data_IF_348592755053
#
_entry.id   IF_348592755053
#
_cell.length_a   1.000
_cell.length_b   1.000
_cell.length_c   1.000
_cell.angle_alpha   90.00
_cell.angle_beta   90.00
_cell.angle_gamma   90.00
#
_symmetry.space_group_name_H-M   'P 1'
#
loop_
_entity.id
_entity.type
_entity.pdbx_description
1 polymer ?
#
# COMPACT_ATOMS: atom_id res chain seq x y z
N UNK A 1 -18.99 0.02 -27.08
CA UNK A 1 -18.09 1.54 -27.03
C UNK A 1 -18.37 1.58 -25.43
N UNK A 2 -17.28 1.67 -24.43
CA UNK A 2 -17.67 2.27 -23.34
C UNK A 2 -17.61 3.77 -23.24
N UNK A 3 -18.42 4.34 -22.69
CA UNK A 3 -18.26 6.05 -22.23
C UNK A 3 -17.14 6.47 -21.56
N UNK A 4 -16.55 6.82 -22.16
CA UNK A 4 -15.38 7.44 -21.00
C UNK A 4 -16.31 8.88 -20.35
N UNK A 5 -16.32 9.01 -18.89
CA UNK A 5 -16.83 10.06 -18.34
C UNK A 5 -15.86 10.74 -18.42
N UNK A 6 -15.92 11.97 -19.41
CA UNK A 6 -15.38 12.99 -18.95
C UNK A 6 -16.10 13.71 -17.63
N UNK A 7 -15.11 13.75 -16.66
CA UNK A 7 -15.57 14.13 -15.23
C UNK A 7 -15.21 15.48 -15.51
N UNK A 8 -16.41 16.44 -16.32
CA UNK A 8 -16.79 17.68 -16.22
C UNK A 8 -16.60 18.42 -15.00
N UNK A 9 -16.07 19.05 -14.37
CA UNK A 9 -15.35 19.94 -13.55
C UNK A 9 -16.36 20.87 -13.28
N UNK A 10 -17.46 20.51 -12.63
CA UNK A 10 -18.47 21.14 -12.01
C UNK A 10 -18.41 21.71 -10.59
N UNK A 11 -18.34 22.90 -10.52
CA UNK A 11 -17.46 23.45 -8.84
C UNK A 11 -18.86 23.42 -8.09
N UNK A 12 -19.10 22.20 -7.78
CA UNK A 12 -20.14 22.29 -6.50
C UNK A 12 -19.55 21.64 -5.69
N UNK A 13 -19.93 22.71 -4.57
CA UNK A 13 -19.13 22.39 -3.29
C UNK A 13 -20.06 21.56 -2.52
N UNK A 14 -19.47 20.95 -1.76
CA UNK A 14 -20.21 19.90 -0.72
C UNK A 14 -21.60 20.19 -0.52
N UNK A 15 -22.70 19.03 -0.19
CA UNK A 15 -23.65 19.30 0.17
C UNK A 15 -23.94 19.25 1.51
N UNK A 16 -24.86 19.95 2.14
CA UNK A 16 -25.09 19.78 3.09
C UNK A 16 -25.59 19.00 3.99
N UNK A 17 -24.76 18.27 5.01
CA UNK A 17 -25.04 17.48 5.84
C UNK A 17 -26.31 17.64 6.33
N UNK A 18 -27.41 16.73 6.94
CA UNK A 18 -28.88 17.34 8.02
C UNK A 18 -28.68 17.10 9.31
N UNK A 19 -28.76 18.53 9.84
CA UNK A 19 -28.45 19.05 11.03
C UNK A 19 -29.10 17.58 12.08
N UNK A 20 -28.54 17.05 13.42
CA UNK A 20 -28.63 16.59 14.00
C UNK A 20 -28.57 17.76 15.21
N UNK A 21 -29.69 18.38 15.54
CA UNK A 21 -29.99 19.17 16.64
C UNK A 21 -29.29 18.84 18.08
N UNK A 22 -28.81 19.45 18.97
CA UNK A 22 -28.37 19.56 20.21
C UNK A 22 -27.31 19.79 20.78
N UNK A 23 -27.04 21.49 20.94
CA UNK A 23 -26.63 21.95 22.26
C UNK A 23 -24.33 21.63 21.65
N UNK A 24 -23.80 23.18 21.40
CA UNK A 24 -23.69 24.31 22.56
C UNK A 24 -23.39 25.19 21.79
N UNK A 25 -23.55 26.72 22.82
CA UNK A 25 -23.00 27.85 22.35
C UNK A 25 -21.83 28.01 22.73
N UNK A 26 -20.89 28.21 22.40
CA UNK A 26 -19.66 29.06 23.15
C UNK A 26 -18.86 29.55 22.07
N UNK A 27 -18.42 30.64 21.26
CA UNK A 27 -17.47 31.67 20.72
C UNK A 27 -16.39 30.83 19.67
N UNK A 28 -16.59 30.69 18.23
CA UNK A 28 -16.02 29.75 17.56
C UNK A 28 -14.91 30.98 17.51
N UNK A 29 -13.37 30.08 17.72
CA UNK A 29 -12.21 31.02 17.74
C UNK A 29 -11.83 30.64 15.95
N UNK A 30 -10.71 32.14 15.94
CA UNK A 30 -10.54 31.97 14.30
C UNK A 30 -10.57 30.95 13.47
N UNK A 31 -10.96 31.55 12.43
CA UNK A 31 -10.84 31.52 10.89
C UNK A 31 -9.88 29.49 11.09
N UNK A 32 -11.03 28.76 10.82
CA UNK A 32 -10.46 27.05 10.87
C UNK A 32 -10.01 27.42 9.18
N UNK A 33 -8.98 27.64 8.96
CA UNK A 33 -8.57 27.11 7.63
C UNK A 33 -8.76 25.84 7.04
N UNK A 34 -9.61 25.43 6.48
CA UNK A 34 -9.97 24.50 5.87
C UNK A 34 -8.96 23.95 5.22
N UNK A 35 -8.73 22.44 5.33
CA UNK A 35 -7.77 21.91 4.37
C UNK A 35 -8.13 21.70 3.26
N UNK A 36 -7.83 21.98 2.02
CA UNK A 36 -8.22 21.43 0.70
C UNK A 36 -8.67 19.71 0.42
N UNK A 37 -9.86 19.89 0.72
CA UNK A 37 -10.63 17.89 0.86
C UNK A 37 -11.60 18.08 -0.57
N UNK A 38 -11.13 17.25 -1.45
CA UNK A 38 -11.74 16.77 -2.30
C UNK A 38 -12.67 15.83 -1.77
N UNK A 39 -13.73 15.67 -1.96
CA UNK A 39 -15.17 14.71 -1.28
C UNK A 39 -15.87 13.61 -2.86
N UNK A 40 -15.16 12.38 -2.90
CA UNK A 40 -15.98 11.56 -4.07
C UNK A 40 -16.01 10.16 -3.41
N UNK A 41 -16.72 10.45 -2.07
CA UNK A 41 -17.05 9.26 -1.40
C UNK A 41 -18.58 8.41 -1.66
N UNK A 42 -18.77 7.01 -1.66
CA UNK A 42 -20.22 6.92 -2.20
C UNK A 42 -20.81 7.18 -3.52
N UNK A 43 -19.92 7.28 -4.53
CA UNK A 43 -20.04 7.08 -6.27
C UNK A 43 -20.12 5.97 -6.18
N UNK A 44 -19.85 5.58 -7.98
CA UNK A 44 -19.80 4.83 -8.92
C UNK A 44 -18.75 4.48 -9.58
N UNK A 45 -17.10 5.40 -9.27
CA UNK A 45 -16.37 5.59 -9.31
C UNK A 45 -15.65 4.14 -10.15
N UNK A 46 -15.29 4.03 -11.07
CA UNK A 46 -14.70 2.11 -11.37
C UNK A 46 -13.27 2.50 -11.55
N UNK A 47 -12.82 3.60 -12.10
CA UNK A 47 -11.66 3.92 -12.69
C UNK A 47 -11.24 5.23 -12.18
N UNK A 48 -9.30 5.29 -12.41
CA UNK A 48 -8.93 6.66 -11.91
C UNK A 48 -7.77 6.67 -13.04
N UNK A 49 -8.51 7.66 -14.21
CA UNK A 49 -7.57 7.90 -15.14
C UNK A 49 -6.19 8.58 -14.83
N UNK A 50 -5.01 8.03 -15.26
CA UNK A 50 -3.74 8.57 -15.15
C UNK A 50 -3.74 10.18 -14.95
N UNK A 51 -3.54 11.00 -14.36
CA UNK A 51 -3.56 12.31 -13.86
C UNK A 51 -4.80 12.86 -13.52
N UNK A 52 -6.16 12.21 -13.32
CA UNK A 52 -6.88 12.48 -13.29
C UNK A 52 -7.26 13.54 -11.70
N UNK A 53 -6.05 14.07 -11.34
CA UNK A 53 -6.27 14.92 -10.20
C UNK A 53 -5.31 15.87 -10.54
N UNK A 54 -4.47 16.46 -11.40
CA UNK A 54 -3.31 16.62 -11.75
C UNK A 54 -3.52 18.54 -11.43
N UNK A 55 -4.64 18.60 -11.53
CA UNK A 55 -4.94 20.06 -11.32
C UNK A 55 -5.20 20.85 -9.97
N UNK A 56 -5.48 19.70 -9.23
CA UNK A 56 -5.60 19.88 -7.27
C UNK A 56 -4.17 19.99 -6.41
N UNK A 57 -3.38 20.31 -7.03
CA UNK A 57 -1.97 20.32 -6.29
C UNK A 57 -1.73 20.64 -4.83
N UNK A 58 -2.78 21.74 -4.12
CA UNK A 58 -3.07 22.02 -3.40
C UNK A 58 -4.02 21.10 -2.44
N UNK A 59 -4.33 19.92 -3.23
CA UNK A 59 -5.25 19.21 -1.95
C UNK A 59 -4.16 18.45 -1.21
N UNK A 60 -5.17 18.70 -0.23
CA UNK A 60 -4.49 18.26 1.51
C UNK A 60 -5.40 16.59 1.89
N UNK A 61 -6.56 16.57 1.44
CA UNK A 61 -7.16 15.08 1.99
C UNK A 61 -8.29 14.82 0.43
N UNK A 62 -8.14 13.57 0.12
CA UNK A 62 -8.89 12.95 -1.04
C UNK A 62 -9.41 12.00 -0.38
N UNK A 63 -11.30 11.66 -0.43
CA UNK A 63 -11.91 10.80 0.01
C UNK A 63 -12.31 10.42 -1.06
N UNK A 64 -11.69 8.75 -1.74
CA UNK A 64 -12.49 8.02 -2.59
C UNK A 64 -13.04 6.66 -1.74
N UNK A 65 -13.38 6.64 -1.08
CA UNK A 65 -14.02 5.16 -0.23
C UNK A 65 -15.20 5.19 -0.48
N UNK A 66 -15.79 3.98 -0.74
CA UNK A 66 -17.20 3.81 -1.33
C UNK A 66 -17.50 3.99 -2.60
N UNK A 67 -16.52 3.73 -3.38
CA UNK A 67 -16.78 3.42 -4.54
C UNK A 67 -16.20 1.71 -5.29
N UNK A 68 -16.30 1.93 -6.78
CA UNK A 68 -15.70 0.63 -7.16
C UNK A 68 -14.71 0.42 -7.84
N UNK A 69 -13.61 1.08 -7.54
CA UNK A 69 -12.14 1.20 -8.40
C UNK A 69 -11.91 0.08 -7.93
N UNK A 70 -11.53 -0.49 -9.14
CA UNK A 70 -10.51 -1.88 -9.57
C UNK A 70 -9.32 -2.15 -9.53
N UNK A 71 -8.45 -0.90 -9.59
CA UNK A 71 -7.16 -0.81 -9.97
C UNK A 71 -6.62 0.74 -9.44
N UNK A 72 -5.62 0.90 -9.24
CA UNK A 72 -4.80 2.11 -9.26
C UNK A 72 -3.31 1.92 -10.18
N UNK A 73 -3.67 2.67 -11.46
CA UNK A 73 -2.63 2.81 -12.50
C UNK A 73 -1.43 3.94 -11.94
N UNK A 74 -0.30 3.16 -12.91
CA UNK A 74 0.54 4.66 -12.36
C UNK A 74 -0.26 6.07 -13.30
N UNK A 75 0.52 7.05 -12.49
CA UNK A 75 -0.38 8.11 -12.65
C UNK A 75 -1.20 8.77 -12.22
N UNK A 76 -1.67 7.91 -11.26
CA UNK A 76 -3.40 7.90 -10.64
C UNK A 76 -3.56 9.21 -9.82
N UNK A 77 -2.65 9.43 -8.72
CA UNK A 77 -2.79 10.46 -8.37
C UNK A 77 -1.07 11.61 -8.22
N UNK A 78 -0.84 11.68 -9.56
CA UNK A 78 0.38 12.58 -10.24
C UNK A 78 0.23 13.90 -9.86
N UNK A 79 0.95 14.55 -9.29
CA UNK A 79 1.21 15.90 -8.86
C UNK A 79 0.69 16.83 -7.78
N UNK A 80 0.10 15.03 -6.82
CA UNK A 80 -0.88 15.55 -5.40
C UNK A 80 0.38 15.80 -4.77
N UNK A 81 1.61 16.35 -4.40
CA UNK A 81 2.78 16.89 -3.54
C UNK A 81 2.28 17.51 -2.21
N UNK A 82 1.05 17.80 -2.26
CA UNK A 82 0.57 18.60 -1.00
C UNK A 82 -0.81 17.32 -0.38
N UNK A 83 -1.22 16.28 -0.66
CA UNK A 83 -1.79 15.55 -0.58
C UNK A 83 -1.14 14.90 0.95
N UNK A 84 -1.78 14.53 2.39
CA UNK A 84 -1.25 14.20 3.72
C UNK A 84 -2.73 12.78 3.54
N UNK A 85 -3.63 12.94 3.26
CA UNK A 85 -4.63 12.15 3.29
C UNK A 85 -5.45 11.24 2.42
N UNK A 86 -5.42 9.97 2.07
CA UNK A 86 -5.82 9.23 1.13
C UNK A 86 -6.93 8.08 1.66
N UNK A 87 -8.35 8.16 1.31
CA UNK A 87 -8.64 7.09 1.78
C UNK A 87 -9.45 6.55 0.47
N UNK A 88 -8.81 4.80 0.34
CA UNK A 88 -9.38 4.64 -0.84
C UNK A 88 -10.25 2.73 -0.10
N UNK A 89 -10.55 3.22 1.19
CA UNK A 89 -10.82 1.59 1.67
C UNK A 89 -12.79 1.76 1.06
N UNK A 90 -13.32 0.51 1.26
CA UNK A 90 -14.45 -0.15 0.78
C UNK A 90 -14.28 0.14 -0.56
N UNK A 91 -13.15 -0.75 -1.55
CA UNK A 91 -13.77 -0.27 -3.12
C UNK A 91 -13.29 -1.65 -3.42
N UNK A 92 -13.14 -1.88 -4.83
CA UNK A 92 -12.18 -3.43 -5.44
C UNK A 92 -11.20 -3.59 -5.59
N UNK A 93 -10.61 -2.71 -5.29
CA UNK A 93 -8.81 -2.95 -5.81
C UNK A 93 -8.34 -3.97 -5.25
N UNK A 94 -7.85 -4.36 -6.54
CA UNK A 94 -6.72 -5.61 -6.63
C UNK A 94 -5.38 -5.25 -6.91
N UNK A 95 -5.28 -4.91 -8.01
CA UNK A 95 -4.19 -4.57 -8.13
C UNK A 95 -3.72 -2.90 -8.31
N UNK A 96 -2.66 -2.37 -7.64
CA UNK A 96 -1.80 -1.62 -7.13
C UNK A 96 -0.64 -1.24 -8.54
N UNK A 97 -0.33 -0.53 -9.54
CA UNK A 97 0.77 -0.55 -9.82
C UNK A 97 2.10 -0.34 -8.67
N UNK A 98 3.22 -0.54 -9.42
CA UNK A 98 4.43 0.18 -8.46
C UNK A 98 4.69 1.63 -8.31
N UNK A 99 4.13 2.39 -9.74
CA UNK A 99 3.87 4.00 -9.84
C UNK A 99 2.59 4.59 -9.17
N UNK A 100 1.87 3.88 -8.93
CA UNK A 100 0.42 4.63 -8.53
C UNK A 100 0.56 5.78 -7.35
N UNK A 101 1.44 5.58 -6.73
CA UNK A 101 1.59 6.55 -5.33
C UNK A 101 2.89 7.31 -5.63
N UNK A 102 3.53 7.25 -6.95
CA UNK A 102 4.75 8.38 -7.15
C UNK A 102 3.88 9.51 -7.36
N UNK A 103 4.98 10.71 -6.24
CA UNK A 103 4.66 12.17 -5.84
C UNK A 103 4.38 12.45 -4.40
N UNK A 104 3.42 11.56 -4.34
CA UNK A 104 2.84 11.86 -2.83
C UNK A 104 3.41 12.18 -1.86
N UNK A 105 4.86 13.27 -2.15
CA UNK A 105 5.98 13.12 -0.53
C UNK A 105 5.53 13.63 -0.32
N UNK A 106 4.11 13.99 0.43
CA UNK A 106 3.16 14.87 1.85
C UNK A 106 3.03 13.52 2.11
N UNK A 107 2.53 12.34 1.76
CA UNK A 107 1.71 11.78 2.14
C UNK A 107 1.87 10.99 3.31
N UNK A 108 0.90 11.29 4.97
CA UNK A 108 0.90 10.76 6.18
C UNK A 108 0.12 9.50 6.29
N UNK A 109 -0.81 9.18 5.70
CA UNK A 109 -2.13 8.22 6.01
C UNK A 109 -2.45 8.02 4.45
N UNK A 110 -2.48 6.84 4.24
CA UNK A 110 -3.16 5.68 3.56
C UNK A 110 -4.02 4.40 3.68
N UNK A 111 -5.30 4.71 3.78
CA UNK A 111 -6.25 3.51 4.35
C UNK A 111 -6.93 2.75 2.69
N UNK A 112 -6.40 1.62 2.75
CA UNK A 112 -6.69 0.32 1.91
C UNK A 112 -7.60 -0.65 2.11
N UNK A 113 -7.93 -1.30 3.51
CA UNK A 113 -8.58 -1.59 4.69
C UNK A 113 -10.37 -1.79 3.43
N UNK A 114 -10.31 -3.15 3.79
CA UNK A 114 -11.89 -3.45 2.72
C UNK A 114 -12.13 -3.48 1.31
N UNK A 115 -10.61 -3.86 0.78
CA UNK A 115 -10.07 -3.95 -1.06
C UNK A 115 -9.87 -5.82 -0.96
N UNK A 116 -9.54 -5.57 -2.26
CA UNK A 116 -8.67 -7.39 -2.77
C UNK A 116 -8.17 -7.83 -3.09
N UNK A 117 -6.85 -6.72 -2.57
CA UNK A 117 -5.46 -6.68 -2.86
C UNK A 117 -4.79 -8.40 -2.53
N UNK A 118 -4.66 -8.66 -3.39
CA UNK A 118 -3.52 -9.96 -3.02
C UNK A 118 -1.85 -9.93 -2.84
N UNK A 119 -1.56 -9.36 -3.59
CA UNK A 119 -0.29 -8.89 -3.42
C UNK A 119 0.51 -7.05 -3.44
N UNK A 120 1.29 -6.89 -3.25
CA UNK A 120 2.23 -5.70 -3.24
C UNK A 120 2.95 -5.66 -3.83
N UNK A 121 4.18 -4.73 -4.50
CA UNK A 121 5.41 -4.41 -4.71
C UNK A 121 5.84 -3.49 -3.48
N UNK A 122 7.18 -4.53 -3.46
CA UNK A 122 7.89 -3.27 -2.43
C UNK A 122 8.07 -1.58 -3.15
N UNK A 123 8.18 -1.48 -4.35
CA UNK A 123 8.46 -0.24 -4.88
C UNK A 123 7.14 0.61 -4.70
N UNK A 124 6.00 -0.03 -4.14
CA UNK A 124 4.87 0.85 -4.45
C UNK A 124 5.03 1.86 -3.13
N UNK A 125 5.38 1.54 -2.71
CA UNK A 125 5.62 1.88 -1.05
C UNK A 125 7.12 3.35 -1.03
N UNK A 126 8.20 3.01 -1.66
CA UNK A 126 9.13 3.26 -1.65
C UNK A 126 9.12 4.85 -2.08
N UNK A 127 8.46 5.51 -2.45
CA UNK A 127 8.20 7.22 -2.91
C UNK A 127 7.57 7.94 -1.74
N UNK A 128 7.07 7.01 -0.34
CA UNK A 128 6.33 8.10 0.91
C UNK A 128 6.95 7.92 1.69
N UNK A 129 8.03 8.63 2.21
CA UNK A 129 8.90 9.30 3.14
C UNK A 129 7.97 9.51 4.68
N UNK A 130 6.71 10.04 3.91
CA UNK A 130 6.12 10.79 5.16
C UNK A 130 4.97 10.01 5.78
N UNK A 131 5.19 8.73 5.43
CA UNK A 131 3.82 7.68 5.66
C UNK A 131 4.03 7.53 7.02
N UNK A 132 2.95 7.27 7.63
CA UNK A 132 3.08 6.80 9.12
C UNK A 132 1.43 6.06 9.45
N UNK A 133 0.75 5.96 8.69
CA UNK A 133 -0.53 5.16 9.05
C UNK A 133 -0.91 4.44 7.42
N UNK A 134 -0.75 3.02 7.49
CA UNK A 134 -1.21 2.45 6.52
C UNK A 134 -2.23 0.92 6.94
N UNK A 135 -3.42 1.35 6.44
CA UNK A 135 -4.20 0.13 6.52
C UNK A 135 -4.37 -0.78 5.47
N UNK A 136 -4.08 -1.75 5.59
CA UNK A 136 -4.10 -2.99 4.21
C UNK A 136 -4.91 -3.91 5.35
N UNK A 137 -5.40 -4.32 6.37
CA UNK A 137 -6.53 -5.00 7.12
C UNK A 137 -7.76 -5.50 6.17
N UNK A 138 -7.77 -6.66 5.92
CA UNK A 138 -9.44 -7.11 5.09
C UNK A 138 -9.09 -7.19 3.74
N UNK A 139 -7.86 -7.37 3.39
CA UNK A 139 -7.46 -7.67 2.17
C UNK A 139 -7.08 -9.15 1.78
N UNK A 140 -6.97 -9.54 0.79
CA UNK A 140 -6.70 -10.89 0.06
C UNK A 140 -5.56 -10.79 0.48
N UNK A 141 -4.35 -10.70 1.35
CA UNK A 141 -2.84 -10.54 0.93
C UNK A 141 -2.30 -12.09 1.01
N UNK A 142 -1.46 -12.64 0.27
CA UNK A 142 -1.07 -13.36 -0.07
C UNK A 142 0.23 -13.37 0.80
N UNK A 143 0.52 -14.21 1.59
CA UNK A 143 1.56 -14.32 2.53
C UNK A 143 2.32 -15.45 2.56
N UNK A 144 3.76 -14.81 1.63
CA UNK A 144 4.75 -16.03 1.25
C UNK A 144 5.73 -15.13 1.44
N UNK A 145 7.37 -15.94 1.06
CA UNK A 145 8.20 -14.85 1.17
C UNK A 145 8.38 -13.35 1.16
N UNK A 146 7.86 -12.87 -0.25
CA UNK A 146 7.89 -11.64 -0.62
C UNK A 146 6.88 -10.97 -0.06
N UNK A 147 6.37 -11.17 1.06
CA UNK A 147 5.03 -10.18 1.98
C UNK A 147 6.53 -9.79 3.29
N UNK A 148 7.39 -10.10 3.31
CA UNK A 148 8.33 -9.92 4.37
C UNK A 148 9.47 -8.32 4.34
N UNK A 149 8.96 -7.64 3.60
CA UNK A 149 9.28 -6.24 3.29
C UNK A 149 8.20 -5.59 3.83
N UNK A 150 7.39 -5.93 3.92
CA UNK A 150 5.86 -5.46 4.42
C UNK A 150 6.07 -5.81 6.00
N UNK A 151 6.08 -7.01 5.97
CA UNK A 151 6.15 -7.02 7.47
C UNK A 151 7.28 -5.97 8.67
N UNK A 152 8.27 -5.86 7.68
CA UNK A 152 9.75 -5.06 8.00
C UNK A 152 8.90 -3.70 8.38
N UNK A 153 8.45 -3.23 7.13
CA UNK A 153 7.93 -2.11 7.33
C UNK A 153 6.86 -1.65 8.41
N UNK A 154 5.79 -2.51 8.61
CA UNK A 154 5.02 -2.64 9.83
C UNK A 154 5.73 -2.75 10.81
N UNK A 155 6.70 -3.23 11.23
CA UNK A 155 6.96 -3.38 12.59
C UNK A 155 7.95 -2.38 12.47
N UNK A 156 8.63 -1.66 11.80
CA UNK A 156 8.99 0.07 12.22
C UNK A 156 8.38 0.68 12.18
N UNK A 157 7.25 1.00 11.53
CA UNK A 157 5.97 1.76 12.51
C UNK A 157 5.35 1.14 13.74
N UNK A 158 5.54 0.46 13.91
CA UNK A 158 4.85 -0.40 15.42
C UNK A 158 6.29 0.20 16.57
N UNK A 159 7.07 0.31 16.27
CA UNK A 159 8.81 0.87 16.80
C UNK A 159 8.21 2.72 17.17
N UNK A 160 7.95 3.16 15.80
CA UNK A 160 7.83 4.37 16.22
C UNK A 160 6.70 5.07 17.06
N UNK A 161 5.72 4.26 17.74
CA UNK A 161 4.60 4.88 18.11
C UNK A 161 3.25 4.82 17.26
N UNK A 162 3.45 4.70 15.89
CA UNK A 162 2.34 4.69 15.28
C UNK A 162 1.68 3.89 15.33
N UNK A 163 0.33 3.30 16.40
CA UNK A 163 -0.35 2.55 16.59
C UNK A 163 -1.58 2.48 15.02
N UNK A 164 -1.02 2.89 14.05
CA UNK A 164 -2.91 2.46 12.80
C UNK A 164 -2.14 2.01 11.78
N UNK A 165 -0.84 1.05 11.76
CA UNK A 165 -0.22 0.24 10.56
C UNK A 165 -1.15 -1.03 10.78
N UNK A 166 -2.00 -1.41 10.28
CA UNK A 166 -2.57 -2.80 10.30
C UNK A 166 -2.75 -3.46 8.88
N UNK A 167 -2.15 -4.95 8.81
CA UNK A 167 -2.38 -5.96 7.43
C UNK A 167 -2.32 -7.03 7.98
N UNK A 168 -3.41 -8.12 7.76
CA UNK A 168 -3.71 -9.31 8.08
C UNK A 168 -3.55 -10.14 6.72
N UNK A 169 -3.02 -11.46 6.82
CA UNK A 169 -2.71 -12.71 5.94
C UNK A 169 -3.96 -12.94 5.75
N UNK A 170 -4.62 -13.50 4.55
CA UNK A 170 -5.54 -14.25 3.91
C UNK A 170 -5.43 -15.53 3.50
N UNK A 171 -3.87 -15.32 2.54
CA UNK A 171 -3.50 -16.49 2.44
C UNK A 171 -1.96 -16.73 2.86
N UNK A 172 -1.36 -17.91 3.28
CA UNK A 172 -1.90 -19.67 2.85
C UNK A 172 -3.15 -19.65 4.04
N UNK A 173 -4.06 -20.58 4.18
CA UNK A 173 -5.17 -20.86 5.32
C UNK A 173 -4.66 -21.04 6.48
N UNK A 174 -3.22 -21.90 7.08
CA UNK A 174 -2.37 -21.96 8.17
C UNK A 174 -2.52 -20.75 9.00
N UNK A 175 -2.17 -19.63 8.21
CA UNK A 175 -1.95 -17.71 9.16
C UNK A 175 -3.27 -17.16 8.63
N UNK A 176 -3.95 -17.58 8.25
CA UNK A 176 -5.21 -16.65 7.89
C UNK A 176 -5.77 -16.01 9.15
N UNK A 177 -5.87 -14.49 9.57
CA UNK A 177 -5.97 -14.10 9.85
C UNK A 177 -4.65 -13.73 10.40
N UNK A 178 -3.80 -13.89 10.70
CA UNK A 178 -2.25 -13.50 11.25
C UNK A 178 -1.87 -12.06 10.71
N UNK A 179 -1.46 -10.88 11.72
CA UNK A 179 -1.06 -9.77 11.49
C UNK A 179 0.05 -9.78 10.85
N UNK A 180 -0.01 -8.95 10.00
CA UNK A 180 1.50 -9.24 8.79
C UNK A 180 2.94 -8.80 9.61
N UNK A 181 2.79 -7.91 9.94
CA UNK A 181 3.71 -7.57 11.38
C UNK A 181 4.67 -8.27 12.06
N UNK A 182 3.60 -9.99 12.70
CA UNK A 182 4.15 -10.42 13.74
C UNK A 182 4.39 -12.01 12.95
N UNK A 183 4.81 -12.10 11.65
CA UNK A 183 5.01 -12.93 10.86
C UNK A 183 6.55 -13.46 10.65
N UNK A 184 6.92 -14.62 10.90
CA UNK A 184 8.30 -15.19 10.33
C UNK A 184 8.83 -15.67 9.61
N UNK A 185 10.08 -15.36 9.09
CA UNK A 185 10.15 -16.26 7.47
C UNK A 185 10.06 -17.94 7.90
N UNK A 186 10.42 -18.49 9.20
CA UNK A 186 10.14 -20.23 9.60
C UNK A 186 8.83 -20.50 9.55
N UNK A 187 7.58 -19.42 9.69
CA UNK A 187 6.31 -19.57 9.63
C UNK A 187 5.68 -20.07 7.83
N UNK A 188 6.53 -19.07 7.46
CA UNK A 188 6.44 -19.15 5.69
C UNK A 188 7.30 -19.87 5.11
N UNK A 189 7.97 -20.98 5.61
CA UNK A 189 8.98 -22.04 4.95
C UNK A 189 9.86 -20.92 4.24
N UNK A 190 10.39 -19.78 4.78
CA UNK A 190 11.61 -18.98 3.99
C UNK A 190 12.95 -18.97 4.39
N UNK A 191 14.09 -19.73 3.56
CA UNK A 191 15.12 -19.89 3.98
C UNK A 191 16.12 -21.03 3.29
N UNK A 192 17.25 -20.50 3.45
CA UNK A 192 18.36 -21.34 3.04
C UNK A 192 18.39 -23.06 3.79
N UNK A 193 18.22 -23.97 2.83
CA UNK A 193 18.05 -24.85 3.62
C UNK A 193 19.50 -25.59 3.13
N UNK A 194 20.84 -25.51 2.42
CA UNK A 194 21.96 -25.93 2.08
C UNK A 194 22.93 -24.97 2.01
N UNK A 195 24.38 -24.57 2.88
CA UNK A 195 24.79 -23.53 2.14
C UNK A 195 26.09 -24.13 1.83
N UNK A 196 26.80 -23.59 0.95
CA UNK A 196 28.08 -24.35 0.11
C UNK A 196 28.84 -24.28 1.35
N UNK A 197 30.06 -25.33 1.23
CA UNK A 197 30.95 -25.83 2.01
C UNK A 197 32.40 -25.68 1.34
N UNK A 198 33.23 -25.10 2.11
CA UNK A 198 34.38 -24.87 1.87
C UNK A 198 35.29 -26.31 1.19
N UNK A 199 36.27 -26.29 0.40
CA UNK A 199 36.35 -27.66 -0.52
C UNK A 199 37.71 -27.22 -0.67
N UNK A 200 38.37 -28.12 0.13
CA UNK A 200 40.17 -28.42 -0.72
C UNK A 200 40.26 -29.22 -1.85
N UNK A 201 40.72 -28.17 -2.53
CA UNK A 201 41.33 -29.14 -4.24
C UNK A 201 42.02 -28.98 -4.78
N UNK A 202 42.64 -30.42 -5.22
CA UNK A 202 44.49 -30.18 -5.75
C UNK A 202 44.06 -29.91 -7.35
N UNK A 203 45.49 -29.38 -7.65
CA UNK A 203 45.35 -29.14 -8.87
C UNK A 203 44.29 -30.11 -10.24
N UNK A 204 44.33 -29.95 -11.24
CA UNK A 204 43.44 -30.84 -12.50
C UNK A 204 42.11 -31.60 -11.85
N UNK A 205 41.79 -31.00 -10.62
CA UNK A 205 40.56 -31.83 -9.83
C UNK A 205 39.38 -30.99 -10.05
N UNK A 206 38.12 -31.15 -10.29
CA UNK A 206 36.82 -30.67 -10.13
C UNK A 206 36.34 -30.96 -8.87
N UNK A 207 35.96 -29.48 -8.62
CA UNK A 207 34.92 -29.46 -7.40
C UNK A 207 33.44 -29.26 -7.55
N UNK A 208 32.76 -29.51 -6.80
CA UNK A 208 31.15 -29.14 -6.81
C UNK A 208 30.81 -28.16 -5.42
N UNK A 209 30.17 -27.22 -5.97
CA UNK A 209 29.32 -26.49 -4.28
C UNK A 209 27.80 -26.70 -4.78
N UNK A 210 27.29 -27.40 -3.74
CA UNK A 210 26.21 -27.51 -3.38
C UNK A 210 25.60 -26.22 -3.06
N UNK A 211 24.03 -25.45 -3.06
CA UNK A 211 23.87 -24.46 -2.48
C UNK A 211 22.11 -24.99 -2.92
N UNK A 212 20.60 -25.07 -1.68
CA UNK A 212 19.95 -24.90 -1.72
C UNK A 212 19.06 -24.56 -0.84
N UNK A 213 17.89 -23.66 -1.49
CA UNK A 213 17.18 -22.50 -0.85
C UNK A 213 15.54 -22.96 -1.43
N UNK A 214 14.50 -22.75 -0.26
CA UNK A 214 13.23 -23.24 -0.16
C UNK A 214 12.83 -22.05 -0.25
N UNK A 215 11.57 -22.06 -0.37
CA UNK A 215 10.80 -20.46 -0.55
C UNK A 215 9.71 -20.34 -1.08
N UNK A 216 8.49 -19.55 -1.43
CA UNK A 216 7.76 -19.67 -2.04
C UNK A 216 7.55 -17.73 -2.58
N UNK A 217 7.86 -17.13 -3.56
CA UNK A 217 8.44 -17.98 -5.21
C UNK A 217 9.11 -18.57 -4.36
N UNK A 218 9.81 -19.43 -5.48
CA UNK A 218 11.51 -20.48 -5.47
C UNK A 218 12.28 -19.17 -5.97
N UNK A 219 13.71 -19.00 -4.74
CA UNK A 219 14.08 -18.04 -5.21
C UNK A 219 15.26 -18.58 -6.16
N UNK A 220 16.02 -17.46 -6.76
CA UNK A 220 17.01 -17.58 -7.52
C UNK A 220 18.13 -18.31 -7.09
N UNK A 221 19.05 -18.51 -7.26
CA UNK A 221 20.57 -19.27 -6.83
C UNK A 221 21.94 -18.87 -7.60
N UNK A 222 21.59 -17.26 -7.29
CA UNK A 222 23.36 -16.65 -7.93
C UNK A 222 24.65 -16.88 -7.51
N UNK A 223 25.47 -17.77 -8.47
CA UNK A 223 26.95 -17.98 -7.97
C UNK A 223 27.93 -16.46 -7.75
N UNK A 224 28.83 -15.87 -7.13
CA UNK A 224 29.10 -14.98 -7.56
C UNK A 224 31.45 -16.08 -7.30
N UNK A 225 31.90 -15.46 -8.29
CA UNK A 225 33.40 -16.06 -8.46
C UNK A 225 34.04 -14.40 -7.75
N UNK A 226 34.97 -15.11 -7.27
CA UNK A 226 36.09 -13.66 -7.07
C UNK A 226 37.24 -13.94 -8.17
N UNK A 227 37.20 -12.56 -8.49
CA UNK A 227 38.24 -12.45 -9.64
C UNK A 227 39.53 -12.34 -8.94
#
# INVERSE_FOLDING_TARGET
>A
MPQALALQMDTGGPPAEPADEGAWGRRAPEALRLTPTWDLRFNRIREIPPGAFRKLRNLNTLLLNNNQIKSLPAGAFEDLENLKYLYLYKNEVQAIDRQAFQGLSSLEQLYLHFNQIETLDPESFQHLPKLERLRLDSNALHCDCEILWLADLLKAYARSGNAQAAATCEYPRRIQGRSVATITPEELDCGLTSEPQDADVTLGNTVFFTCRAEGNPKPEIIWLRNK
#
